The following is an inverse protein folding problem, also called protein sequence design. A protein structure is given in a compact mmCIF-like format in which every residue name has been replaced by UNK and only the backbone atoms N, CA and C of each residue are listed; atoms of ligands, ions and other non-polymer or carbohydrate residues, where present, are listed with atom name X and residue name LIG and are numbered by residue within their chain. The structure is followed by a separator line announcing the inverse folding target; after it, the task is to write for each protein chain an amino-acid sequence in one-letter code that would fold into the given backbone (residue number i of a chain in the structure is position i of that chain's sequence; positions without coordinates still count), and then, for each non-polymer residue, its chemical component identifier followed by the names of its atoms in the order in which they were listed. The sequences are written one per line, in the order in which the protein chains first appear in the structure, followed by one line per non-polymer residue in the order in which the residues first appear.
data_IF_063767924266
#
_entry.id   IF_063767924266
#
_cell.length_a   1.000
_cell.length_b   1.000
_cell.length_c   1.000
_cell.angle_alpha   90.00
_cell.angle_beta   90.00
_cell.angle_gamma   90.00
#
_symmetry.space_group_name_H-M   'P 1'
#
loop_
_entity.id
_entity.type
_entity.pdbx_description
1 polymer ?
#
# COMPACT_ATOMS: atom_id res chain seq x y z
N UNK A 1 -14.78 32.90 -25.61
CA UNK A 1 -13.76 31.42 -25.87
C UNK A 1 -12.70 31.36 -24.79
N UNK A 2 -11.93 31.87 -24.93
CA UNK A 2 -10.72 32.25 -24.53
C UNK A 2 -10.82 31.57 -22.83
N UNK A 3 -11.80 32.20 -22.15
CA UNK A 3 -11.79 32.04 -20.80
C UNK A 3 -11.67 30.68 -20.09
N UNK A 4 -12.95 29.66 -20.90
CA UNK A 4 -13.54 28.28 -20.24
C UNK A 4 -12.16 27.63 -20.55
N UNK A 5 -11.39 27.75 -21.86
CA UNK A 5 -10.29 27.09 -22.06
C UNK A 5 -9.16 26.98 -21.04
N UNK A 6 -8.86 28.15 -20.21
CA UNK A 6 -8.15 28.81 -19.38
C UNK A 6 -8.61 28.13 -18.22
N UNK A 7 -9.50 27.94 -17.68
CA UNK A 7 -10.33 27.36 -16.48
C UNK A 7 -10.17 25.80 -16.97
N UNK A 8 -10.06 25.11 -17.92
CA UNK A 8 -9.81 23.76 -18.11
C UNK A 8 -8.60 23.98 -17.47
N UNK A 9 -7.66 24.52 -18.15
CA UNK A 9 -6.23 24.53 -17.96
C UNK A 9 -5.56 24.05 -16.76
N UNK A 10 -5.98 25.19 -15.98
CA UNK A 10 -6.30 25.63 -14.37
C UNK A 10 -6.43 24.07 -13.94
N UNK A 11 -7.89 24.02 -13.79
CA UNK A 11 -8.42 22.81 -13.30
C UNK A 11 -7.84 21.48 -13.43
N UNK A 12 -7.15 20.95 -14.31
CA UNK A 12 -6.10 19.88 -15.26
C UNK A 12 -5.05 20.12 -14.77
N UNK A 13 -4.66 21.73 -14.50
CA UNK A 13 -3.14 21.61 -13.62
C UNK A 13 -3.63 21.24 -12.14
N UNK A 14 -4.61 21.89 -11.52
CA UNK A 14 -5.01 21.54 -10.00
C UNK A 14 -5.21 20.47 -9.42
N UNK A 15 -5.96 19.56 -10.64
CA UNK A 15 -6.16 18.31 -10.03
C UNK A 15 -4.46 17.35 -10.48
N UNK A 16 -4.00 17.76 -11.52
CA UNK A 16 -2.30 17.41 -11.21
C UNK A 16 -1.82 17.19 -10.48
N UNK A 17 -1.91 18.61 -9.51
CA UNK A 17 -0.61 19.42 -8.47
C UNK A 17 -1.82 18.55 -7.19
N UNK A 18 -2.95 18.36 -7.12
CA UNK A 18 -3.56 17.62 -5.91
C UNK A 18 -3.06 16.30 -6.17
N UNK A 19 -2.98 15.37 -7.61
CA UNK A 19 -2.36 13.71 -7.43
C UNK A 19 -0.61 13.61 -6.74
N UNK A 20 0.32 14.99 -6.89
CA UNK A 20 1.36 15.25 -6.63
C UNK A 20 1.24 15.52 -5.00
N UNK A 21 0.09 15.52 -4.60
CA UNK A 21 0.56 15.75 -2.92
C UNK A 21 -0.59 14.32 -2.55
N UNK A 22 -0.38 13.38 -2.94
CA UNK A 22 -1.27 12.09 -2.75
C UNK A 22 -0.02 11.71 -1.44
N UNK A 23 -1.36 11.64 0.11
CA UNK A 23 -0.35 11.23 1.11
C UNK A 23 -0.92 9.26 1.92
N UNK A 24 -0.16 8.70 1.69
CA UNK A 24 -0.50 7.64 2.06
C UNK A 24 0.08 7.12 3.36
N UNK A 25 -0.62 6.29 4.22
CA UNK A 25 -0.16 6.48 5.29
C UNK A 25 -0.74 4.82 6.05
N UNK A 26 0.10 4.00 6.12
CA UNK A 26 0.16 2.54 6.59
C UNK A 26 0.27 2.48 8.39
N UNK A 27 -0.68 1.94 9.29
CA UNK A 27 -1.37 2.23 10.41
C UNK A 27 -1.17 0.85 10.88
N UNK A 28 -0.37 0.05 11.50
CA UNK A 28 0.01 -0.90 12.25
C UNK A 28 -0.62 -0.89 13.62
N UNK A 29 -1.66 -1.60 13.59
CA UNK A 29 -2.63 -1.81 14.47
C UNK A 29 -2.54 -3.15 15.41
N UNK A 30 -1.72 -4.24 15.09
CA UNK A 30 -1.43 -5.71 15.83
C UNK A 30 -0.30 -6.07 15.41
N UNK A 31 0.56 -6.45 15.86
CA UNK A 31 1.25 -7.74 15.34
C UNK A 31 0.97 -9.08 16.26
N UNK A 32 1.27 -10.24 14.88
CA UNK A 32 1.30 -11.52 15.85
C UNK A 32 2.14 -12.81 15.29
N UNK A 33 2.72 -12.92 16.41
CA UNK A 33 3.74 -14.48 15.62
C UNK A 33 3.25 -15.37 14.55
N UNK A 34 2.09 -15.66 14.92
CA UNK A 34 1.73 -16.80 13.54
C UNK A 34 0.50 -16.25 12.65
N UNK A 35 0.21 -14.53 12.49
CA UNK A 35 -0.98 -14.19 11.78
C UNK A 35 -0.02 -13.02 11.04
N UNK A 36 1.16 -12.40 11.84
CA UNK A 36 1.40 -11.29 11.05
C UNK A 36 1.01 -10.28 11.94
N UNK A 37 0.93 -8.85 11.10
CA UNK A 37 1.09 -7.57 11.23
C UNK A 37 -0.11 -7.20 10.39
N UNK A 38 -1.20 -6.93 11.26
CA UNK A 38 -2.48 -6.67 10.88
C UNK A 38 -2.54 -4.85 10.81
N UNK A 39 -3.03 -4.29 9.60
CA UNK A 39 -3.05 -2.98 10.08
C UNK A 39 -3.63 -2.07 8.99
N UNK A 40 -4.25 -1.07 8.92
CA UNK A 40 -4.85 -0.06 7.46
C UNK A 40 -4.02 0.76 7.01
N UNK A 41 -4.69 0.91 5.60
CA UNK A 41 -4.06 1.66 4.63
C UNK A 41 -4.95 3.28 4.45
N UNK A 42 -4.52 4.30 4.86
CA UNK A 42 -5.05 5.64 4.20
C UNK A 42 -4.67 6.50 2.94
N UNK A 43 -5.40 7.04 2.65
CA UNK A 43 -5.12 7.61 1.15
C UNK A 43 -6.30 9.23 1.70
N UNK A 44 -4.93 10.26 1.37
CA UNK A 44 -5.42 11.29 1.58
C UNK A 44 -6.45 11.39 3.42
N UNK A 45 -5.90 10.55 4.34
CA UNK A 45 -6.41 10.26 5.53
C UNK A 45 -7.27 10.02 5.78
N UNK A 46 -8.07 9.66 4.64
CA UNK A 46 -9.21 8.38 4.89
C UNK A 46 -8.69 7.43 4.58
N UNK A 47 -9.33 5.90 5.63
CA UNK A 47 -9.12 4.56 5.58
C UNK A 47 -10.09 4.51 4.20
N UNK A 48 -8.95 3.61 3.47
CA UNK A 48 -9.36 2.92 2.35
C UNK A 48 -9.51 1.44 2.51
N UNK A 49 -8.36 1.19 2.89
CA UNK A 49 -8.44 -0.43 3.30
C UNK A 49 -7.57 -1.05 4.61
N UNK A 50 -7.87 -2.77 4.20
CA UNK A 50 -6.94 -3.20 5.67
C UNK A 50 -5.53 -3.77 5.05
N UNK A 51 -4.55 -3.88 5.56
CA UNK A 51 -3.69 -4.40 5.25
C UNK A 51 -3.05 -5.56 6.31
N UNK A 52 -1.89 -6.49 5.49
CA UNK A 52 -1.47 -7.48 5.97
C UNK A 52 -0.16 -7.76 5.86
N UNK A 53 0.82 -7.57 6.50
CA UNK A 53 2.16 -7.94 6.33
C UNK A 53 2.63 -8.93 7.58
N UNK A 54 4.25 -9.98 7.00
CA UNK A 54 4.69 -10.32 8.07
C UNK A 54 4.94 -9.75 9.29
N UNK A 55 4.67 -10.71 10.67
CA UNK A 55 5.71 -9.65 12.15
C UNK A 55 7.19 -9.35 11.40
N UNK A 56 7.49 -8.53 12.94
CA UNK A 56 8.81 -7.93 12.70
C UNK A 56 9.70 -8.97 12.45
N UNK A 57 10.62 -9.11 11.89
CA UNK A 57 12.32 -10.12 11.97
C UNK A 57 13.33 -9.33 11.70
N UNK A 58 13.19 -7.81 12.35
CA UNK A 58 14.26 -7.53 12.37
C UNK A 58 14.96 -6.88 10.70
N UNK A 59 13.88 -6.56 9.82
CA UNK A 59 14.17 -6.34 8.34
C UNK A 59 14.65 -7.68 7.77
N UNK A 60 14.31 -8.77 8.40
CA UNK A 60 14.67 -10.00 7.10
C UNK A 60 14.10 -10.13 5.86
N UNK A 61 14.82 -10.31 5.40
CA UNK A 61 14.21 -10.61 3.67
C UNK A 61 13.29 -11.94 4.09
N UNK A 62 12.02 -11.21 2.73
CA UNK A 62 10.76 -12.27 2.54
C UNK A 62 10.03 -12.80 4.09
N UNK A 63 10.39 -12.35 4.91
CA UNK A 63 10.09 -12.75 5.93
C UNK A 63 9.55 -11.69 6.96
N UNK A 64 10.24 -10.34 7.07
CA UNK A 64 9.90 -9.52 7.86
C UNK A 64 9.13 -8.21 7.35
N UNK A 65 8.82 -7.99 8.31
CA UNK A 65 7.40 -6.19 7.78
C UNK A 65 9.21 -5.68 7.74
N UNK A 66 9.12 -4.16 6.96
CA UNK A 66 10.04 -3.34 7.01
C UNK A 66 9.72 -2.26 7.99
N UNK A 67 11.07 -1.57 8.45
CA UNK A 67 10.64 -0.34 9.58
C UNK A 67 9.74 0.38 8.99
N UNK A 68 9.61 0.70 10.66
CA UNK A 68 8.57 1.84 10.43
C UNK A 68 9.03 3.38 10.48
N UNK A 69 8.69 3.99 9.12
CA UNK A 69 9.41 5.27 8.57
C UNK A 69 8.87 5.89 7.66
N UNK A 70 9.25 6.70 7.10
CA UNK A 70 9.20 7.53 5.80
C UNK A 70 9.63 6.67 4.37
N UNK A 71 8.67 6.48 3.37
CA UNK A 71 9.41 5.44 2.23
C UNK A 71 8.67 6.84 0.82
N UNK A 72 9.64 6.51 -0.24
CA UNK A 72 9.42 7.18 -1.75
C UNK A 72 8.60 5.98 -1.81
N UNK A 73 7.37 5.41 -2.76
CA UNK A 73 6.30 4.04 -3.13
C UNK A 73 6.81 4.06 -5.21
N UNK A 74 7.29 3.75 -5.75
CA UNK A 74 7.47 4.18 -7.09
C UNK A 74 6.92 2.94 -7.83
N UNK A 75 5.95 3.42 -8.97
CA UNK A 75 5.16 2.52 -9.98
C UNK A 75 5.96 1.78 -10.50
N UNK A 76 5.68 0.24 -10.63
CA UNK A 76 6.66 -0.88 -10.90
C UNK A 76 5.84 -1.59 -11.77
N UNK A 77 6.55 -2.40 -12.96
CA UNK A 77 5.77 -3.49 -13.07
C UNK A 77 6.53 -4.75 -12.42
N UNK A 78 6.00 -5.86 -11.45
CA UNK A 78 6.54 -7.17 -11.25
C UNK A 78 5.74 -8.00 -11.91
N UNK A 79 6.94 -8.40 -12.41
CA UNK A 79 6.76 -10.23 -13.00
C UNK A 79 5.88 -10.88 -12.49
N UNK A 80 5.69 -10.96 -11.17
CA UNK A 80 4.20 -11.76 -10.70
C UNK A 80 3.22 -11.21 -10.36
N UNK A 81 2.77 -10.13 -9.98
CA UNK A 81 2.19 -9.46 -9.83
C UNK A 81 1.51 -7.97 -11.00
N UNK A 82 2.32 -8.15 -11.87
CA UNK A 82 2.11 -6.86 -12.91
C UNK A 82 2.20 -5.24 -12.68
N UNK A 83 1.39 -4.41 -12.74
CA UNK A 83 1.65 -3.27 -12.73
C UNK A 83 1.34 -3.01 -10.53
N UNK A 84 2.04 -2.54 -10.41
CA UNK A 84 2.35 -2.04 -8.84
C UNK A 84 3.03 -0.59 -8.43
N UNK A 85 2.81 -0.64 -6.90
CA UNK A 85 4.12 0.30 -6.33
C UNK A 85 5.06 -0.90 -5.96
N UNK A 86 6.07 -0.57 -5.40
CA UNK A 86 7.18 -0.64 -5.16
C UNK A 86 7.49 0.36 -3.85
N UNK A 87 7.91 0.21 -2.33
CA UNK A 87 8.62 1.03 -1.54
C UNK A 87 9.70 0.77 -1.30
N UNK A 88 10.34 2.15 -2.07
CA UNK A 88 12.03 2.31 -2.51
C UNK A 88 12.80 2.93 -1.32
N UNK A 89 14.03 2.27 -0.79
CA UNK A 89 14.71 2.42 -0.47
C UNK A 89 14.62 2.20 1.71
N UNK A 90 14.27 0.66 1.09
CA UNK A 90 14.40 -0.42 2.59
C UNK A 90 15.90 -0.53 2.68
N UNK A 91 16.47 -0.53 3.74
CA UNK A 91 17.93 -1.05 3.71
C UNK A 91 17.76 -2.90 3.22
N UNK A 92 18.85 -3.01 2.51
CA UNK A 92 19.04 -3.92 2.07
C UNK A 92 18.05 -4.99 1.32
N UNK A 93 16.40 -4.49 1.09
CA UNK A 93 16.29 -5.16 0.51
C UNK A 93 15.52 -4.42 -0.83
N UNK A 94 14.87 -5.18 -1.79
CA UNK A 94 14.33 -4.47 -3.16
C UNK A 94 13.05 -5.79 -3.60
N UNK A 95 12.14 -4.87 -4.14
CA UNK A 95 11.09 -5.43 -4.69
C UNK A 95 9.72 -5.88 -3.31
N UNK A 96 10.13 -4.55 -2.31
CA UNK A 96 8.69 -4.51 -1.49
C UNK A 96 7.56 -4.10 -2.01
N UNK A 97 6.61 -5.04 -2.46
CA UNK A 97 5.51 -4.48 -3.30
C UNK A 97 4.23 -3.92 -2.00
N UNK A 98 3.33 -3.55 -3.14
CA UNK A 98 2.10 -3.47 -2.32
C UNK A 98 1.51 -4.73 -3.50
N UNK A 99 0.59 -5.64 -2.88
CA UNK A 99 -0.34 -6.73 -4.07
C UNK A 99 -1.37 -6.95 -3.27
N UNK A 100 -2.27 -8.13 -4.25
CA UNK A 100 -3.33 -8.68 -3.55
C UNK A 100 -2.79 -9.93 -2.88
N UNK A 101 -3.30 -10.76 -1.78
CA UNK A 101 -3.06 -11.92 -0.97
C UNK A 101 -4.31 -11.75 0.32
N UNK A 102 -3.94 -13.02 1.03
CA UNK A 102 -5.52 -13.07 2.29
C UNK A 102 -4.64 -13.82 3.11
N UNK A 103 -3.22 -14.05 3.31
CA UNK A 103 -2.90 -14.92 4.67
C UNK A 103 -1.21 -14.34 4.74
N UNK A 104 -0.55 -14.69 5.67
CA UNK A 104 0.35 -13.74 6.20
C UNK A 104 1.81 -14.50 5.40
N UNK A 105 1.28 -15.93 4.84
CA UNK A 105 2.02 -17.04 3.73
C UNK A 105 1.86 -16.20 2.47
N UNK A 106 1.15 -15.85 2.24
CA UNK A 106 0.91 -14.77 0.86
C UNK A 106 1.84 -13.54 0.81
N UNK A 107 2.39 -13.02 2.05
CA UNK A 107 2.97 -11.60 2.14
C UNK A 107 4.54 -11.95 1.27
N UNK A 108 5.18 -12.96 1.75
CA UNK A 108 6.85 -12.92 1.23
C UNK A 108 7.11 -11.01 1.48
N UNK A 109 7.33 -10.64 2.84
CA UNK A 109 7.76 -9.39 3.26
C UNK A 109 7.06 -8.36 2.51
N UNK A 110 6.48 -8.33 1.68
CA UNK A 110 5.38 -7.85 1.33
C UNK A 110 3.91 -6.71 1.69
N UNK A 111 3.60 -5.60 1.95
CA UNK A 111 2.22 -5.47 2.05
C UNK A 111 0.87 -5.59 1.67
N UNK A 112 -0.01 -6.71 1.94
CA UNK A 112 -1.18 -7.40 1.26
C UNK A 112 -2.33 -6.35 1.83
N UNK A 113 -2.98 -5.61 0.44
CA UNK A 113 -3.94 -5.07 0.67
C UNK A 113 -5.27 -6.02 0.18
N UNK A 114 -6.35 -5.44 1.27
CA UNK A 114 -7.67 -6.06 1.31
C UNK A 114 -8.74 -5.46 1.67
N UNK A 115 -10.22 -5.84 1.80
CA UNK A 115 -11.15 -5.26 2.05
C UNK A 115 -12.17 -5.15 3.29
N UNK A 116 -11.52 -5.97 4.26
CA UNK A 116 -12.26 -6.71 5.84
C UNK A 116 -11.30 -7.71 6.46
N UNK A 117 -11.14 -7.79 7.43
CA UNK A 117 -10.12 -8.82 8.54
C UNK A 117 -11.42 -9.73 8.07
N UNK A 118 -10.70 -11.28 8.39
CA UNK A 118 -11.58 -12.53 8.19
C UNK A 118 -10.93 -13.64 9.25
N UNK A 119 -11.37 -14.58 7.88
CA UNK A 119 -10.26 -15.97 8.66
C UNK A 119 -10.76 -16.82 6.90
N UNK A 120 -9.73 -17.66 6.91
CA UNK A 120 -9.76 -18.65 5.88
C UNK A 120 -9.51 -20.00 6.71
N UNK A 121 -10.25 -21.09 6.65
CA UNK A 121 -10.68 -21.97 8.07
C UNK A 121 -10.45 -21.03 9.50
N UNK A 122 -9.52 -21.91 9.91
CA UNK A 122 -8.84 -21.57 11.55
C UNK A 122 -8.41 -20.48 11.58
N UNK A 123 -7.81 -19.80 10.43
CA UNK A 123 -6.33 -18.94 10.55
C UNK A 123 -7.04 -17.57 10.21
N UNK A 124 -6.36 -16.60 11.41
CA UNK A 124 -6.73 -15.26 10.59
C UNK A 124 -6.46 -14.74 9.13
N UNK A 125 -6.90 -13.86 8.47
CA UNK A 125 -7.15 -13.16 7.25
C UNK A 125 -7.38 -12.32 7.01
N UNK A 126 -7.25 -11.68 6.13
CA UNK A 126 -7.23 -10.29 4.87
C UNK A 126 -8.47 -11.01 3.88
N UNK A 127 -9.57 -10.37 3.43
CA UNK A 127 -9.83 -11.13 2.69
C UNK A 127 -10.43 -9.64 1.44
N UNK A 128 -11.40 -10.60 0.32
CA UNK A 128 -11.21 -9.85 -1.21
C UNK A 128 -10.10 -8.91 -1.13
N UNK A 129 -9.34 -9.25 -0.86
CA UNK A 129 -8.00 -8.99 -1.84
C UNK A 129 -7.72 -8.14 -3.35
N UNK A 130 -8.13 -9.14 -3.74
CA UNK A 130 -8.01 -8.88 -5.81
C UNK A 130 -8.95 -7.38 -5.95
N UNK A 131 -9.80 -7.34 -5.56
CA UNK A 131 -11.11 -6.40 -5.85
C UNK A 131 -10.66 -5.21 -5.46
N UNK A 132 -9.88 -5.08 -4.16
CA UNK A 132 -9.59 -3.80 -3.48
C UNK A 132 -8.08 -3.21 -3.81
N UNK A 133 -7.25 -4.59 -4.36
CA UNK A 133 -5.96 -4.17 -5.21
C UNK A 133 -6.32 -3.66 -6.68
N UNK A 134 -6.99 -3.67 -7.17
CA UNK A 134 -7.94 -3.28 -8.56
C UNK A 134 -8.10 -1.84 -8.30
N UNK A 135 -8.96 -1.52 -7.05
CA UNK A 135 -9.24 -0.62 -6.54
C UNK A 135 -8.64 0.28 -6.20
N UNK A 136 -7.28 -0.41 -5.39
CA UNK A 136 -6.07 0.73 -5.11
C UNK A 136 -5.43 1.51 -6.37
N UNK A 137 -5.17 0.85 -7.80
CA UNK A 137 -4.44 1.02 -8.93
C UNK A 137 -5.29 1.78 -9.78
N UNK A 138 -6.90 1.76 -9.62
CA UNK A 138 -7.45 2.81 -9.91
C UNK A 138 -7.57 4.24 -9.51
N UNK A 139 -7.47 4.35 -7.94
CA UNK A 139 -7.18 5.57 -7.13
C UNK A 139 -5.89 6.04 -7.45
N UNK A 140 -4.72 5.18 -7.39
CA UNK A 140 -3.16 5.64 -8.29
C UNK A 140 -3.62 6.20 -9.40
N UNK A 141 -4.50 6.11 -10.46
CA UNK A 141 -4.14 6.31 -11.59
C UNK A 141 -3.19 7.57 -12.78
N UNK A 142 -2.46 7.52 -13.03
CA UNK A 142 -1.72 9.04 -13.34
C UNK A 142 -0.79 9.31 -12.42
N UNK A 143 -0.37 8.32 -10.65
CA UNK A 143 0.39 9.12 -9.80
C UNK A 143 2.11 8.11 -10.22
N UNK A 144 2.57 8.27 -10.40
CA UNK A 144 3.88 7.60 -10.74
C UNK A 144 5.09 7.53 -9.19
N UNK A 145 4.54 8.32 -8.63
CA UNK A 145 5.11 8.25 -7.07
C UNK A 145 4.25 8.62 -5.78
N UNK A 146 4.19 8.22 -4.86
CA UNK A 146 3.99 8.84 -3.81
C UNK A 146 4.65 8.84 -2.12
N UNK A 147 4.77 9.52 -1.53
CA UNK A 147 5.28 9.39 -0.23
C UNK A 147 4.32 8.71 0.47
N UNK A 148 5.00 7.12 1.46
CA UNK A 148 4.36 6.54 2.53
C UNK A 148 4.82 6.82 4.20
N UNK A 149 4.09 7.23 5.03
CA UNK A 149 4.27 6.94 6.13
C UNK A 149 3.89 5.58 7.02
N UNK A 150 4.89 5.00 7.83
CA UNK A 150 4.33 3.47 8.35
C UNK A 150 4.39 4.17 9.95
N UNK A 151 3.48 3.59 10.63
CA UNK A 151 3.38 4.11 11.87
C UNK A 151 2.95 2.79 12.55
N UNK A 152 3.75 2.34 13.81
CA UNK A 152 2.87 1.54 14.78
C UNK A 152 2.14 2.23 15.14
N UNK A 153 0.73 1.75 16.00
CA UNK A 153 -0.27 1.97 17.23
C UNK A 153 -0.19 1.33 18.05
N UNK A 154 0.46 -0.07 18.35
CA UNK A 154 0.37 -0.69 19.62
C UNK A 154 1.29 -0.36 20.38
#
# INVERSE_FOLDING_TARGET
MGWFKKLLRKMKKRNKMIKLQTIVELLRLEENYQYGTFGILRIDKQVFCVTLEPKDEENATDISSIPAQQYVCKRTISPRFGETFEITGVPDRFNVLFHAGNTDEDTEGCVILAEHYGKLGKNRAILNSGNTFKKFMLIMEGIDEFLLTIIEIY
#
